data_IF_902862342024
#
_entry.id   IF_902862342024
#
_cell.length_a   1.000
_cell.length_b   1.000
_cell.length_c   1.000
_cell.angle_alpha   90.00
_cell.angle_beta   90.00
_cell.angle_gamma   90.00
#
_symmetry.space_group_name_H-M   'P 1'
#
loop_
_entity.id
_entity.type
_entity.pdbx_description
1 polymer ?
#
# COMPACT_ATOMS: atom_id res chain seq x y z
N UNK A 1 -17.81 13.65 -0.58
CA UNK A 1 -16.39 14.60 0.47
C UNK A 1 -17.16 15.33 1.50
N UNK A 2 -17.59 16.26 1.11
CA UNK A 2 -18.56 17.72 2.19
C UNK A 2 -18.40 17.56 3.60
N UNK A 3 -19.28 16.23 4.07
CA UNK A 3 -19.19 15.88 5.42
C UNK A 3 -17.85 15.73 5.95
N UNK A 4 -17.17 15.21 5.59
CA UNK A 4 -15.85 14.62 5.85
C UNK A 4 -14.90 15.80 6.04
N UNK A 5 -14.81 16.78 5.02
CA UNK A 5 -14.38 17.95 4.95
C UNK A 5 -14.83 18.90 6.19
N UNK A 6 -16.02 18.98 6.29
CA UNK A 6 -16.76 19.81 7.24
C UNK A 6 -15.98 19.20 8.94
N UNK A 7 -16.20 17.92 8.85
CA UNK A 7 -15.20 17.11 10.32
C UNK A 7 -13.82 17.80 10.41
N UNK A 8 -12.90 17.79 9.33
CA UNK A 8 -11.62 18.32 9.05
C UNK A 8 -11.44 19.64 9.68
N UNK A 9 -12.16 20.83 9.62
CA UNK A 9 -12.89 22.20 10.00
C UNK A 9 -12.76 22.21 11.77
N UNK A 10 -13.55 21.80 11.89
CA UNK A 10 -13.16 20.94 12.93
C UNK A 10 -12.90 20.80 14.70
N UNK A 11 -11.87 19.80 13.54
CA UNK A 11 -10.14 19.34 14.38
C UNK A 11 -9.10 20.42 14.63
N UNK A 12 -9.07 21.46 13.17
CA UNK A 12 -8.20 22.44 12.80
C UNK A 12 -8.77 23.25 14.19
N UNK A 13 -9.50 23.73 14.01
CA UNK A 13 -10.10 24.56 15.30
C UNK A 13 -10.01 24.11 16.48
N UNK A 14 -10.15 22.57 16.99
CA UNK A 14 -10.07 22.04 18.53
C UNK A 14 -8.53 22.07 18.52
N UNK A 15 -7.67 21.73 17.84
CA UNK A 15 -6.01 21.64 18.10
C UNK A 15 -5.61 23.25 17.94
N UNK A 16 -6.02 23.70 16.65
CA UNK A 16 -4.69 25.13 16.74
C UNK A 16 -5.51 26.26 18.02
N UNK A 17 -6.71 25.82 18.17
CA UNK A 17 -6.82 26.93 19.58
C UNK A 17 -6.02 26.26 21.01
N UNK A 18 -6.10 24.99 20.65
CA UNK A 18 -5.14 24.15 22.34
C UNK A 18 -3.82 24.44 22.10
N UNK A 19 -2.95 24.63 20.66
CA UNK A 19 -1.93 24.96 20.61
C UNK A 19 -1.40 26.43 20.77
N UNK A 20 -2.50 27.35 20.95
CA UNK A 20 -2.49 28.91 20.87
C UNK A 20 -1.59 29.37 19.23
N UNK A 21 -1.99 28.30 18.55
CA UNK A 21 -1.65 28.90 16.93
C UNK A 21 -2.71 29.46 16.09
N UNK A 22 -2.86 30.68 15.24
CA UNK A 22 -3.33 31.00 14.74
C UNK A 22 -3.54 30.54 13.11
N UNK A 23 -4.41 29.75 12.96
CA UNK A 23 -4.34 29.28 11.43
C UNK A 23 -5.61 29.31 11.22
N UNK A 24 -5.47 29.76 9.46
CA UNK A 24 -6.31 29.54 8.23
C UNK A 24 -6.80 28.55 7.98
N UNK A 25 -8.20 27.76 7.62
CA UNK A 25 -8.06 26.41 7.26
C UNK A 25 -8.75 26.78 6.03
N UNK A 26 -8.75 26.58 4.80
CA UNK A 26 -8.88 26.53 3.65
C UNK A 26 -9.99 25.31 3.19
N UNK A 27 -10.94 25.12 2.44
CA UNK A 27 -11.33 24.05 1.74
C UNK A 27 -11.86 23.94 0.42
N UNK A 28 -10.95 23.52 -0.28
CA UNK A 28 -11.32 23.41 -1.99
C UNK A 28 -11.47 22.21 -2.46
N UNK A 29 -12.89 21.93 -2.91
CA UNK A 29 -13.49 20.94 -4.50
C UNK A 29 -14.00 19.78 -3.23
N UNK A 30 -14.47 20.17 -1.88
CA UNK A 30 -15.69 19.49 -1.18
C UNK A 30 -16.79 18.71 -1.38
N UNK A 31 -16.64 19.28 -3.16
CA UNK A 31 -18.45 18.66 -3.52
C UNK A 31 -17.23 17.66 -4.81
N UNK A 32 -16.30 17.05 -4.87
CA UNK A 32 -16.39 15.86 -5.02
C UNK A 32 -16.43 14.81 -4.39
N UNK A 33 -17.51 14.03 -6.15
CA UNK A 33 -18.44 12.87 -5.52
C UNK A 33 -16.64 11.81 -5.33
N UNK A 34 -17.28 10.76 -4.31
CA UNK A 34 -16.01 9.65 -4.21
C UNK A 34 -17.40 8.59 -3.37
N UNK A 35 -16.92 7.30 -3.51
CA UNK A 35 -17.58 6.34 -3.32
C UNK A 35 -17.79 6.07 -1.64
N UNK A 36 -19.10 5.82 -1.07
CA UNK A 36 -19.02 5.58 0.20
C UNK A 36 -17.57 5.08 0.75
N UNK A 37 -17.43 3.67 0.38
CA UNK A 37 -16.69 3.21 0.84
C UNK A 37 -15.03 3.73 1.19
N UNK A 38 -14.84 4.29 0.31
CA UNK A 38 -13.82 5.13 0.11
C UNK A 38 -13.69 6.25 1.20
N UNK A 39 -14.80 6.53 1.15
CA UNK A 39 -15.07 7.80 2.38
C UNK A 39 -14.20 7.36 3.36
N UNK A 40 -15.27 5.90 3.68
CA UNK A 40 -14.76 5.26 5.09
C UNK A 40 -13.41 5.33 5.44
N UNK A 41 -12.91 4.76 4.63
CA UNK A 41 -11.15 4.28 4.77
C UNK A 41 -10.34 5.89 4.62
N UNK A 42 -11.00 6.67 3.84
CA UNK A 42 -9.95 8.08 4.34
C UNK A 42 -10.20 8.55 5.59
N UNK A 43 -11.65 8.58 6.26
CA UNK A 43 -11.74 9.65 7.13
C UNK A 43 -10.29 9.43 8.13
N UNK A 44 -10.05 8.73 8.96
CA UNK A 44 -9.32 8.60 9.99
C UNK A 44 -7.87 9.24 9.40
N UNK A 45 -7.67 8.32 8.09
CA UNK A 45 -5.90 9.53 7.37
C UNK A 45 -5.89 10.32 7.57
N UNK A 46 -7.26 11.23 6.77
CA UNK A 46 -7.08 12.70 6.51
C UNK A 46 -7.32 13.35 7.68
N UNK A 47 -7.90 12.39 8.75
CA UNK A 47 -7.75 13.34 10.32
C UNK A 47 -6.53 13.35 10.48
N UNK A 48 -5.53 12.29 10.42
CA UNK A 48 -3.98 11.96 11.36
C UNK A 48 -3.23 13.26 10.27
N UNK A 49 -3.51 12.81 9.38
CA UNK A 49 -2.49 14.46 7.85
C UNK A 49 -2.84 15.23 8.56
N UNK A 50 -4.22 16.09 8.55
CA UNK A 50 -4.49 17.60 8.87
C UNK A 50 -4.20 17.90 10.36
N UNK A 51 -4.08 16.48 11.32
CA UNK A 51 -3.80 17.18 12.89
C UNK A 51 -2.37 17.26 12.59
N UNK A 52 -1.32 16.61 11.81
CA UNK A 52 -0.04 16.71 12.13
C UNK A 52 0.56 17.84 11.07
N UNK A 53 -0.18 18.62 10.36
CA UNK A 53 -0.03 19.79 9.40
C UNK A 53 -0.51 21.00 10.68
N UNK A 54 -1.03 20.64 11.48
CA UNK A 54 -1.06 22.09 12.21
C UNK A 54 -0.57 21.80 13.80
N UNK A 55 -0.46 20.43 14.02
CA UNK A 55 0.58 19.99 15.65
C UNK A 55 2.38 20.24 14.55
N UNK A 56 2.57 19.70 13.63
CA UNK A 56 4.13 19.47 13.90
C UNK A 56 4.55 20.46 12.62
N UNK A 57 2.95 20.36 11.50
CA UNK A 57 3.79 21.49 10.38
C UNK A 57 4.13 23.33 10.49
N UNK A 58 2.68 23.18 10.91
CA UNK A 58 2.69 24.91 11.39
C UNK A 58 3.45 25.12 12.85
N UNK A 59 4.83 25.78 12.64
CA UNK A 59 5.04 27.02 13.47
C UNK A 59 4.14 27.40 15.16
N UNK A 60 4.49 27.66 15.86
CA UNK A 60 4.50 28.48 17.06
C UNK A 60 4.41 30.51 16.43
N UNK A 61 3.43 31.26 16.91
CA UNK A 61 2.86 32.74 16.47
C UNK A 61 4.37 33.39 16.37
N UNK A 62 5.06 32.77 18.10
CA UNK A 62 6.39 33.38 17.81
C UNK A 62 7.47 33.23 17.12
N UNK A 63 7.68 31.65 17.13
CA UNK A 63 8.38 31.27 15.90
C UNK A 63 8.75 31.54 14.43
N UNK A 64 7.22 31.73 13.93
CA UNK A 64 6.29 32.25 12.46
C UNK A 64 7.21 33.51 12.74
N UNK A 65 6.56 34.41 13.67
CA UNK A 65 7.65 35.74 13.16
C UNK A 65 8.77 36.14 13.98
N UNK A 66 9.72 34.74 14.26
CA UNK A 66 11.11 34.88 14.74
C UNK A 66 11.29 34.72 13.21
N UNK A 67 10.88 33.74 12.17
CA UNK A 67 11.01 33.42 11.25
C UNK A 67 10.89 34.47 10.18
N UNK A 68 10.54 34.86 10.50
CA UNK A 68 9.83 36.46 9.35
C UNK A 68 8.75 36.29 8.60
N UNK A 69 8.21 35.33 8.87
CA UNK A 69 6.47 34.89 8.12
C UNK A 69 5.66 36.21 8.84
N UNK A 70 4.86 36.64 8.05
CA UNK A 70 3.80 37.65 8.71
C UNK A 70 2.62 37.37 8.15
N UNK A 71 2.21 36.11 7.41
CA UNK A 71 0.93 35.82 7.34
C UNK A 71 0.29 34.51 8.49
N UNK A 72 -0.52 34.30 8.09
CA UNK A 72 -1.28 33.15 9.57
C UNK A 72 -0.83 32.16 9.18
N UNK A 73 -0.44 30.53 10.09
CA UNK A 73 -0.37 29.76 9.70
C UNK A 73 -1.84 29.43 8.49
N UNK A 74 -1.31 28.17 7.42
CA UNK A 74 -2.13 28.01 6.58
C UNK A 74 -2.12 26.44 6.33
N UNK A 75 -3.69 25.76 6.70
CA UNK A 75 -3.96 24.69 6.02
C UNK A 75 -4.88 24.63 5.01
N UNK A 76 -4.56 24.04 3.77
CA UNK A 76 -5.92 23.80 2.10
C UNK A 76 -5.69 22.19 2.46
N UNK A 77 -7.16 22.17 2.49
CA UNK A 77 -7.65 20.54 2.48
C UNK A 77 -8.24 20.55 1.22
N UNK A 78 -7.52 20.21 0.07
CA UNK A 78 -8.09 20.12 -1.48
C UNK A 78 -8.40 18.55 -1.81
N UNK A 79 -9.55 18.43 -2.32
CA UNK A 79 -9.94 17.08 -3.14
C UNK A 79 -10.09 17.78 -5.06
N UNK A 80 -9.76 16.89 -6.18
CA UNK A 80 -9.73 16.45 -7.23
C UNK A 80 -10.09 15.34 -8.17
N UNK A 81 -10.42 15.15 -8.80
CA UNK A 81 -10.50 14.14 -9.70
C UNK A 81 -9.84 14.77 -11.17
N UNK A 82 -8.53 13.65 -11.47
CA UNK A 82 -7.65 13.29 -12.00
C UNK A 82 -7.48 11.90 -12.70
N UNK A 83 -7.15 12.02 -13.76
CA UNK A 83 -6.75 10.53 -14.62
C UNK A 83 -7.40 9.27 -14.02
N UNK A 84 -9.31 9.23 -13.51
CA UNK A 84 -9.71 8.19 -13.30
C UNK A 84 -9.09 7.84 -11.30
N UNK A 85 -8.26 9.06 -11.06
CA UNK A 85 -7.92 8.94 -9.45
C UNK A 85 -8.78 10.21 -8.81
N UNK A 86 -9.09 10.11 -7.41
CA UNK A 86 -9.36 11.30 -6.62
C UNK A 86 -7.97 11.20 -5.86
N UNK A 87 -7.77 12.65 -6.13
CA UNK A 87 -6.47 13.21 -5.21
C UNK A 87 -6.74 13.95 -4.31
N UNK A 88 -6.48 13.76 -2.65
CA UNK A 88 -7.27 14.24 -1.75
C UNK A 88 -5.76 15.33 -0.95
N UNK A 89 -5.93 16.14 -0.72
CA UNK A 89 -4.19 16.90 -0.49
C UNK A 89 -4.64 17.86 0.70
N UNK A 90 -3.46 17.78 1.57
CA UNK A 90 -3.41 18.47 2.86
C UNK A 90 -2.00 19.08 2.62
N UNK A 91 -1.84 20.85 2.71
CA UNK A 91 -0.69 21.66 2.27
C UNK A 91 -0.81 22.24 3.44
N UNK A 92 0.03 22.40 4.22
CA UNK A 92 0.65 23.18 5.18
C UNK A 92 1.73 24.45 4.73
N UNK A 93 1.96 25.50 5.13
CA UNK A 93 2.98 27.12 4.55
C UNK A 93 3.76 26.88 6.10
N UNK A 94 3.89 25.82 6.90
CA UNK A 94 4.84 25.69 7.82
C UNK A 94 6.31 25.99 8.10
N UNK A 95 6.73 24.50 8.48
CA UNK A 95 8.18 24.55 8.32
C UNK A 95 8.85 23.74 7.20
N UNK A 96 8.10 22.78 6.53
CA UNK A 96 8.09 21.76 5.95
C UNK A 96 9.34 20.82 6.83
N UNK A 97 9.42 19.86 5.81
CA UNK A 97 10.45 18.09 6.56
C UNK A 97 11.78 18.79 6.18
N UNK A 98 12.39 18.43 7.95
CA UNK A 98 13.60 18.60 7.85
C UNK A 98 14.63 17.30 7.48
N UNK A 99 15.05 17.29 5.98
CA UNK A 99 15.63 16.30 5.59
C UNK A 99 17.05 15.66 6.32
N UNK A 100 17.59 16.45 7.15
CA UNK A 100 18.66 16.06 7.56
C UNK A 100 18.55 15.07 8.77
N UNK A 101 17.14 15.91 9.52
CA UNK A 101 16.61 14.84 10.76
C UNK A 101 16.46 13.75 10.48
N UNK A 102 15.61 13.76 9.53
CA UNK A 102 14.93 12.56 8.67
C UNK A 102 16.26 11.30 8.52
N UNK A 103 17.03 11.87 7.60
CA UNK A 103 18.39 10.87 7.27
C UNK A 103 19.16 10.43 8.34
N UNK A 104 19.39 11.40 9.29
CA UNK A 104 19.69 10.78 11.15
C UNK A 104 19.05 9.68 11.91
N UNK A 105 17.66 9.92 11.58
CA UNK A 105 17.05 9.21 12.28
C UNK A 105 16.92 7.85 11.60
N UNK A 106 17.05 7.81 9.95
CA UNK A 106 16.96 6.78 9.53
C UNK A 106 18.10 6.12 9.59
N UNK A 107 19.26 6.78 9.58
CA UNK A 107 20.59 5.75 10.08
C UNK A 107 20.32 5.78 11.40
N UNK A 108 20.27 5.86 12.56
CA UNK A 108 20.12 5.50 13.77
C UNK A 108 19.24 3.79 13.90
N UNK A 109 18.12 4.20 13.05
CA UNK A 109 17.49 2.95 12.48
C UNK A 109 17.89 1.57 12.02
N UNK A 110 18.94 2.27 11.15
CA UNK A 110 19.59 1.24 10.04
C UNK A 110 19.38 0.80 9.18
N UNK A 111 18.27 1.81 8.36
CA UNK A 111 17.46 1.93 7.69
C UNK A 111 18.10 1.78 6.35
N UNK A 112 19.31 2.88 6.41
CA UNK A 112 19.95 3.63 5.31
C UNK A 112 21.27 2.15 4.92
N UNK A 113 21.50 2.00 3.67
CA UNK A 113 22.35 1.21 2.70
C UNK A 113 23.55 2.37 3.70
N UNK A 114 24.37 1.24 4.20
CA UNK A 114 25.61 1.80 4.95
C UNK A 114 26.67 2.26 3.57
N UNK A 115 26.48 1.64 2.26
CA UNK A 115 27.20 1.66 0.93
C UNK A 115 26.91 2.44 0.60
N UNK A 116 26.00 3.48 0.58
CA UNK A 116 25.15 4.80 -0.39
C UNK A 116 25.35 6.09 1.10
N UNK A 117 25.84 6.83 -0.12
CA UNK A 117 26.02 8.75 0.97
C UNK A 117 24.72 8.88 1.10
N UNK A 118 24.69 9.88 1.84
CA UNK A 118 23.48 10.40 2.19
C UNK A 118 23.12 11.62 1.22
N UNK A 119 23.83 12.26 0.36
CA UNK A 119 23.66 12.71 -0.56
C UNK A 119 23.46 12.97 -1.95
N UNK A 120 23.53 11.00 -2.52
CA UNK A 120 22.59 10.36 -3.34
C UNK A 120 21.56 10.01 -2.96
N UNK A 121 20.88 9.78 -1.90
CA UNK A 121 19.13 9.79 -1.40
C UNK A 121 18.53 11.27 -1.84
N UNK A 122 17.94 11.39 -2.74
CA UNK A 122 16.42 12.12 -3.53
C UNK A 122 15.69 12.84 -2.10
N UNK A 123 15.03 14.03 -2.06
CA UNK A 123 14.08 14.50 -0.95
C UNK A 123 13.29 13.17 -0.94
N UNK A 124 12.34 12.67 -2.44
CA UNK A 124 10.93 12.20 -2.50
C UNK A 124 11.50 11.09 -1.55
N UNK A 125 12.93 10.34 -1.46
CA UNK A 125 13.62 8.89 -0.79
C UNK A 125 12.93 9.13 0.30
N UNK A 126 14.19 10.34 1.00
CA UNK A 126 14.27 10.36 2.41
C UNK A 126 12.85 11.40 3.11
N UNK A 127 11.40 11.69 2.44
CA UNK A 127 10.23 11.92 3.04
C UNK A 127 9.93 10.64 3.27
N UNK A 128 9.73 9.92 1.65
CA UNK A 128 9.27 8.64 2.15
C UNK A 128 9.70 7.62 3.16
N UNK A 129 11.01 7.78 4.20
CA UNK A 129 11.35 7.04 5.30
C UNK A 129 9.90 7.50 6.41
N UNK A 130 9.36 8.81 6.59
CA UNK A 130 8.74 9.03 7.81
C UNK A 130 7.18 8.29 7.65
N UNK A 131 6.47 7.26 6.35
CA UNK A 131 5.89 6.31 6.04
C UNK A 131 5.99 5.06 6.99
N UNK A 132 7.33 4.50 6.92
CA UNK A 132 7.98 3.35 7.62
C UNK A 132 7.50 2.75 9.09
N UNK A 133 6.92 1.82 9.37
CA UNK A 133 6.49 1.27 10.69
C UNK A 133 7.80 2.01 11.99
N UNK A 134 6.98 2.39 13.02
CA UNK A 134 7.90 2.91 13.85
C UNK A 134 9.13 4.29 13.70
N UNK A 135 8.40 4.72 12.45
CA UNK A 135 9.77 5.68 12.13
C UNK A 135 9.10 7.12 12.53
N UNK A 136 8.13 7.50 14.06
CA UNK A 136 7.35 8.74 14.27
C UNK A 136 8.62 9.94 14.59
N UNK A 137 9.07 10.58 14.28
CA UNK A 137 10.08 11.86 14.88
C UNK A 137 9.94 12.30 15.82
N UNK A 138 9.05 12.09 17.10
CA UNK A 138 8.88 12.39 17.83
C UNK A 138 8.93 11.59 18.93
N UNK A 139 9.75 11.96 19.81
CA UNK A 139 10.08 10.90 20.83
C UNK A 139 9.01 10.33 22.27
N UNK A 140 7.98 11.72 22.47
CA UNK A 140 7.40 11.95 22.92
C UNK A 140 5.70 11.03 22.16
N UNK A 141 5.13 10.28 23.20
CA UNK A 141 3.65 9.72 22.84
C UNK A 141 2.82 10.88 23.46
N UNK A 142 2.33 11.31 22.82
CA UNK A 142 1.79 12.70 23.12
C UNK A 142 0.18 11.87 23.59
N UNK A 143 -0.76 11.42 25.04
CA UNK A 143 -1.74 11.21 24.85
C UNK A 143 -2.81 10.92 24.50
N UNK A 144 -2.89 11.99 23.31
CA UNK A 144 -4.13 12.22 22.31
C UNK A 144 -3.94 11.14 20.61
N UNK A 145 -2.81 10.27 20.86
CA UNK A 145 -2.79 9.21 20.12
C UNK A 145 -3.15 8.16 20.84
N UNK A 146 -4.35 7.80 20.97
CA UNK A 146 -4.87 6.68 22.01
C UNK A 146 -4.94 5.55 21.14
N UNK A 147 -4.68 5.50 19.91
CA UNK A 147 -4.32 4.36 19.12
C UNK A 147 -2.81 4.22 18.81
N UNK A 148 -1.85 5.10 18.80
CA UNK A 148 -0.54 4.47 17.79
C UNK A 148 -0.39 5.05 16.65
N UNK A 149 -1.38 5.53 16.44
CA UNK A 149 -1.43 5.95 14.97
C UNK A 149 -0.16 6.61 14.45
N UNK A 150 0.41 6.39 13.68
CA UNK A 150 1.54 6.65 12.78
C UNK A 150 1.24 6.83 11.54
N UNK A 151 2.45 7.62 10.73
CA UNK A 151 2.05 7.71 9.35
C UNK A 151 2.12 6.25 8.42
N UNK A 152 2.61 5.13 9.12
CA UNK A 152 2.05 3.95 8.63
C UNK A 152 1.22 3.11 8.82
N UNK A 153 0.21 3.94 9.68
CA UNK A 153 -1.25 3.16 9.17
C UNK A 153 -1.82 4.06 8.46
N UNK A 154 -1.80 5.35 7.90
CA UNK A 154 -2.03 6.14 7.30
C UNK A 154 -1.98 5.29 6.12
N UNK A 155 -0.66 5.04 5.52
CA UNK A 155 0.00 4.81 4.27
C UNK A 155 -0.79 2.75 4.52
N UNK A 156 -0.81 1.90 5.40
CA UNK A 156 -1.82 1.06 4.84
C UNK A 156 -3.34 1.19 5.02
N UNK A 157 -3.74 1.46 5.39
CA UNK A 157 -5.21 2.43 5.24
C UNK A 157 -5.34 2.51 4.04
N UNK A 158 -4.48 3.57 3.57
CA UNK A 158 -4.56 4.13 2.14
C UNK A 158 -3.95 3.14 1.36
N UNK A 159 -3.41 2.17 1.24
CA UNK A 159 -3.24 1.03 -0.01
C UNK A 159 -4.26 -0.30 0.41
N UNK A 160 -4.94 -0.04 1.41
CA UNK A 160 -6.29 -0.93 0.91
C UNK A 160 -7.03 -0.97 0.47
N UNK A 161 -6.89 0.45 -0.21
CA UNK A 161 -8.11 0.99 -1.24
C UNK A 161 -7.33 1.36 -2.72
N UNK A 162 -5.99 0.48 -2.31
CA UNK A 162 -5.20 0.50 -3.78
C UNK A 162 -4.79 1.98 -3.97
N UNK A 163 -4.94 2.59 -3.14
CA UNK A 163 -4.45 4.31 -2.95
C UNK A 163 -2.66 4.22 -2.82
N UNK A 164 -2.09 5.26 -2.98
CA UNK A 164 -0.74 5.72 -2.41
C UNK A 164 -0.87 7.35 -1.61
N UNK A 165 0.20 7.02 -0.78
CA UNK A 165 0.54 8.34 -0.24
C UNK A 165 1.89 9.01 -0.85
N UNK A 166 1.81 10.24 -1.41
CA UNK A 166 2.84 10.97 -1.84
C UNK A 166 2.82 12.48 -1.12
N UNK A 167 4.32 12.63 -0.68
CA UNK A 167 4.77 13.53 -0.09
C UNK A 167 5.44 14.33 -0.77
N UNK A 168 5.58 16.09 -0.56
CA UNK A 168 6.29 16.77 -1.40
C UNK A 168 6.70 18.12 0.19
N UNK A 169 7.81 18.65 0.22
CA UNK A 169 8.33 19.48 0.97
C UNK A 169 9.24 20.53 1.04
N UNK A 170 9.01 21.87 1.29
CA UNK A 170 9.67 22.63 0.94
C UNK A 170 9.97 23.17 2.36
N UNK A 171 11.50 23.38 2.78
CA UNK A 171 12.29 23.71 4.09
C UNK A 171 11.83 25.04 4.20
N UNK A 172 11.00 25.32 5.22
CA UNK A 172 10.87 26.78 5.57
C UNK A 172 9.28 27.41 4.89
N UNK A 173 8.95 26.47 3.52
CA UNK A 173 7.68 26.98 3.30
C UNK A 173 6.42 25.73 3.20
N UNK A 174 7.08 24.61 3.89
CA UNK A 174 5.29 24.32 4.08
C UNK A 174 5.95 23.01 3.58
N UNK A 175 4.77 21.92 3.50
CA UNK A 175 4.83 20.48 3.18
C UNK A 175 3.40 20.16 2.44
N UNK A 176 3.21 18.93 1.61
CA UNK A 176 2.06 18.81 0.89
C UNK A 176 2.11 17.27 1.10
N UNK A 177 1.00 16.93 1.51
CA UNK A 177 0.76 15.32 1.49
C UNK A 177 -0.73 15.07 0.70
N UNK A 178 -0.36 14.05 -0.23
CA UNK A 178 -1.24 14.26 -1.39
C UNK A 178 -1.90 12.29 -1.69
N UNK A 179 -3.18 12.05 -1.40
CA UNK A 179 -3.30 10.68 -1.07
C UNK A 179 -3.81 10.52 -2.16
N UNK A 180 -3.38 9.57 -3.33
CA UNK A 180 -3.78 9.37 -4.77
C UNK A 180 -4.77 8.42 -4.47
N UNK A 181 -6.23 8.21 -5.15
CA UNK A 181 -7.09 6.63 -5.17
C UNK A 181 -8.03 6.50 -5.67
N UNK A 182 -7.55 5.68 -6.57
CA UNK A 182 -8.32 5.18 -7.61
C UNK A 182 -9.95 5.08 -7.52
N UNK A 183 -10.74 6.23 -8.36
CA UNK A 183 -11.88 5.92 -8.54
C UNK A 183 -12.74 4.63 -8.97
N UNK A 184 -12.37 3.58 -9.56
CA UNK A 184 -12.49 2.60 -10.17
C UNK A 184 -11.85 1.40 -8.88
N UNK A 185 -12.57 0.30 -8.47
CA UNK A 185 -12.26 -0.39 -8.00
C UNK A 185 -11.10 -1.32 -8.87
N UNK A 186 -9.61 -1.52 -8.39
CA UNK A 186 -8.81 -2.35 -9.02
C UNK A 186 -9.35 -3.77 -9.67
N UNK A 187 -9.53 -3.56 -11.41
CA UNK A 187 -9.84 -4.33 -12.07
C UNK A 187 -8.76 -4.69 -12.80
N UNK A 188 -8.57 -6.26 -12.53
CA UNK A 188 -7.06 -6.77 -13.05
C UNK A 188 -8.08 -8.32 -14.18
N UNK A 189 -7.44 -8.24 -15.22
CA UNK A 189 -7.46 -9.13 -15.75
C UNK A 189 -6.79 -10.70 -15.08
N UNK A 190 -7.14 -11.22 -14.91
CA UNK A 190 -7.03 -12.52 -13.99
C UNK A 190 -7.33 -14.07 -14.73
N UNK A 191 -6.59 -14.91 -14.02
CA UNK A 191 -6.80 -16.25 -14.18
C UNK A 191 -6.97 -17.00 -13.01
N UNK A 192 -7.97 -17.33 -13.41
CA UNK A 192 -8.48 -18.56 -12.44
C UNK A 192 -8.15 -19.81 -12.58
N UNK A 193 -7.63 -20.72 -11.54
CA UNK A 193 -7.58 -21.42 -11.41
C UNK A 193 -7.84 -22.47 -9.61
N UNK A 194 -8.02 -23.68 -9.89
CA UNK A 194 -8.66 -24.13 -8.80
C UNK A 194 -7.72 -25.02 -8.40
N UNK A 195 -7.34 -25.43 -7.19
CA UNK A 195 -6.59 -26.63 -6.36
C UNK A 195 -7.32 -27.44 -5.03
N UNK A 196 -7.35 -28.41 -4.69
CA UNK A 196 -8.17 -28.75 -3.65
C UNK A 196 -9.69 -27.75 -2.86
N UNK A 197 -10.41 -27.88 -4.32
CA UNK A 197 -11.74 -26.86 -4.26
C UNK A 197 -11.43 -25.97 -3.87
N UNK A 198 -10.09 -25.26 -3.20
CA UNK A 198 -10.10 -23.88 -3.07
C UNK A 198 -10.15 -23.16 -4.76
N UNK A 199 -10.68 -21.60 -5.38
CA UNK A 199 -10.44 -20.78 -6.30
C UNK A 199 -9.27 -19.93 -5.89
N UNK A 200 -8.12 -19.96 -6.67
CA UNK A 200 -7.86 -18.80 -6.89
C UNK A 200 -6.87 -17.82 -7.97
N UNK A 201 -6.69 -16.46 -8.03
CA UNK A 201 -6.41 -15.84 -9.25
C UNK A 201 -5.22 -15.31 -9.23
N UNK A 202 -4.78 -15.49 -10.97
CA UNK A 202 -3.39 -14.38 -10.67
C UNK A 202 -3.67 -13.72 -11.66
N UNK A 203 -3.08 -12.70 -11.73
CA UNK A 203 -3.07 -12.10 -12.83
C UNK A 203 -1.83 -12.12 -13.80
N UNK A 204 -2.98 -12.17 -15.50
CA UNK A 204 -2.44 -12.74 -16.64
C UNK A 204 -1.07 -12.24 -16.83
N UNK A 205 -1.15 -11.57 -16.78
CA UNK A 205 0.51 -10.44 -17.28
C UNK A 205 2.36 -11.27 -16.51
N UNK A 206 1.74 -11.83 -15.66
CA UNK A 206 2.76 -12.81 -14.96
C UNK A 206 2.84 -14.24 -15.73
N UNK A 207 2.29 -14.28 -16.29
CA UNK A 207 1.95 -15.69 -16.29
C UNK A 207 2.46 -15.65 -17.89
N UNK A 208 3.23 -16.88 -17.95
CA UNK A 208 4.32 -17.08 -19.46
C UNK A 208 3.35 -18.01 -20.24
N UNK A 209 3.50 -19.35 -19.68
CA UNK A 209 2.55 -20.44 -20.50
C UNK A 209 2.35 -21.29 -19.79
N UNK A 210 1.47 -22.52 -20.29
CA UNK A 210 0.56 -23.58 -19.29
C UNK A 210 1.00 -23.94 -19.91
N UNK A 211 1.87 -25.77 -19.33
CA UNK A 211 2.09 -26.80 -19.08
C UNK A 211 1.53 -28.08 -18.87
N UNK A 212 0.82 -29.14 -19.72
CA UNK A 212 0.25 -30.54 -19.60
C UNK A 212 1.57 -31.08 -18.85
N UNK A 213 2.26 -31.22 -17.67
CA UNK A 213 2.82 -32.03 -17.00
C UNK A 213 2.85 -33.50 -17.17
N UNK A 214 4.26 -34.16 -17.31
CA UNK A 214 4.49 -35.77 -17.86
C UNK A 214 5.60 -35.89 -16.21
N UNK A 215 5.45 -36.71 -16.18
CA UNK A 215 5.93 -37.05 -14.92
C UNK A 215 7.71 -37.17 -15.25
N UNK A 216 8.25 -37.40 -16.70
CA UNK A 216 9.60 -37.20 -17.08
C UNK A 216 9.52 -35.87 -17.65
N UNK A 217 8.79 -34.89 -17.18
CA UNK A 217 9.81 -33.95 -16.99
C UNK A 217 10.08 -33.16 -15.90
N UNK A 218 9.45 -34.14 -14.52
CA UNK A 218 9.64 -33.37 -13.32
C UNK A 218 11.11 -34.08 -12.54
N UNK A 219 11.69 -33.47 -12.29
CA UNK A 219 13.01 -34.02 -11.38
C UNK A 219 12.74 -33.61 -10.00
N UNK A 220 12.89 -34.60 -9.28
CA UNK A 220 12.38 -34.71 -7.44
C UNK A 220 13.97 -35.18 -6.79
N UNK A 221 14.28 -33.58 -5.86
CA UNK A 221 15.65 -34.11 -5.30
C UNK A 221 15.03 -34.52 -3.47
N UNK A 222 16.12 -35.14 -3.19
CA UNK A 222 16.29 -35.87 -2.24
C UNK A 222 15.82 -34.91 -1.00
N UNK A 223 16.31 -33.62 -0.85
CA UNK A 223 15.48 -33.01 0.57
C UNK A 223 14.31 -32.49 -0.06
N UNK A 224 13.27 -33.03 -1.21
CA UNK A 224 11.82 -32.61 -1.18
C UNK A 224 11.96 -31.93 -1.92
N UNK A 225 12.33 -30.64 -2.64
CA UNK A 225 12.61 -29.89 -3.73
C UNK A 225 11.73 -30.68 -5.36
N UNK A 226 11.49 -29.84 -5.74
CA UNK A 226 10.71 -30.36 -7.24
C UNK A 226 11.07 -29.35 -8.29
N UNK A 227 11.84 -29.44 -9.38
CA UNK A 227 11.94 -29.34 -10.46
C UNK A 227 11.24 -29.59 -11.63
N UNK A 228 10.64 -28.43 -12.95
CA UNK A 228 10.31 -29.10 -13.82
C UNK A 228 11.31 -28.56 -15.05
N UNK A 229 11.59 -29.37 -15.77
CA UNK A 229 12.53 -29.29 -17.30
C UNK A 229 11.22 -29.37 -18.89
N UNK A 230 11.87 -28.09 -19.01
CA UNK A 230 10.58 -27.61 -20.24
C UNK A 230 11.44 -26.55 -21.02
N UNK A 231 11.90 -27.58 -22.72
CA UNK A 231 12.50 -27.00 -23.41
C UNK A 231 14.02 -26.74 -23.41
N UNK A 232 14.70 -27.36 -22.33
CA UNK A 232 16.03 -27.51 -22.11
C UNK A 232 16.34 -26.28 -20.75
N UNK A 233 15.32 -25.54 -20.23
CA UNK A 233 14.95 -24.75 -19.20
C UNK A 233 14.69 -25.60 -17.91
N UNK A 234 15.04 -25.22 -16.74
CA UNK A 234 14.61 -25.86 -15.54
C UNK A 234 14.34 -25.05 -14.81
N UNK A 235 12.96 -24.97 -14.18
CA UNK A 235 12.51 -24.24 -12.97
C UNK A 235 11.64 -24.55 -11.67
N UNK A 236 11.81 -24.08 -10.66
CA UNK A 236 11.65 -24.43 -9.38
C UNK A 236 9.90 -24.80 -9.67
N UNK A 237 9.69 -26.06 -9.07
CA UNK A 237 8.03 -26.13 -8.59
C UNK A 237 7.70 -25.87 -7.50
N UNK A 238 6.27 -25.01 -7.09
CA UNK A 238 5.62 -24.59 -6.26
C UNK A 238 4.05 -25.85 -6.49
N UNK A 239 4.17 -26.43 -5.44
CA UNK A 239 2.29 -27.38 -5.29
C UNK A 239 1.48 -26.30 -4.72
N UNK A 240 0.68 -25.88 -5.58
CA UNK A 240 -0.38 -24.92 -4.91
C UNK A 240 -1.02 -25.22 -3.83
N UNK A 241 -1.40 -26.59 -3.50
CA UNK A 241 -2.11 -27.19 -2.16
C UNK A 241 -1.17 -27.74 -1.31
N UNK A 242 -0.20 -28.19 -1.40
CA UNK A 242 0.59 -28.47 -0.80
C UNK A 242 1.43 -26.94 0.17
N UNK A 243 1.52 -25.85 -0.58
CA UNK A 243 1.96 -24.70 0.02
C UNK A 243 0.46 -23.99 0.39
N UNK A 244 -0.12 -24.12 0.77
CA UNK A 244 -1.49 -23.82 1.57
C UNK A 244 -2.01 -24.72 2.11
N UNK A 245 -1.55 -25.90 2.06
CA UNK A 245 -1.77 -27.30 3.08
C UNK A 245 -3.40 -27.23 2.82
N UNK A 246 -3.91 -27.34 1.69
CA UNK A 246 -4.88 -27.82 1.49
C UNK A 246 -5.48 -29.36 1.33
N UNK A 247 -6.73 -29.97 1.35
CA UNK A 247 -6.96 -31.28 1.56
C UNK A 247 -7.56 -31.57 -0.25
N UNK A 248 -7.33 -32.49 -0.46
CA UNK A 248 -8.09 -33.13 -1.74
C UNK A 248 -7.20 -32.29 -2.77
N UNK A 249 -5.94 -32.10 -2.85
CA UNK A 249 -5.56 -31.67 -4.06
C UNK A 249 -4.68 -32.79 -5.19
N UNK A 250 -4.32 -32.68 -6.43
CA UNK A 250 -3.85 -33.20 -7.55
C UNK A 250 -2.69 -33.62 -6.78
N UNK A 251 -2.31 -35.00 -6.68
CA UNK A 251 -1.14 -35.16 -6.32
C UNK A 251 0.05 -35.64 -7.81
N UNK A 252 -0.86 -36.72 -8.50
CA UNK A 252 -0.35 -36.97 -9.57
C UNK A 252 0.40 -35.12 -10.79
N UNK A 253 0.82 -35.17 -11.41
CA UNK A 253 1.44 -34.02 -11.76
C UNK A 253 0.63 -34.16 -13.52
N UNK A 254 -0.03 -36.11 -13.79
CA UNK A 254 -0.34 -35.79 -14.96
C UNK A 254 -1.70 -35.10 -14.69
N UNK A 255 -2.43 -35.19 -13.47
CA UNK A 255 -3.83 -34.74 -13.34
C UNK A 255 -4.18 -33.30 -13.17
N UNK A 256 -3.29 -32.61 -13.34
CA UNK A 256 -3.13 -31.36 -13.24
C UNK A 256 -2.54 -30.53 -13.93
N UNK A 257 -2.10 -29.11 -13.56
CA UNK A 257 -1.58 -28.08 -14.72
C UNK A 257 -0.61 -27.33 -14.56
N UNK A 258 0.65 -27.09 -14.72
CA UNK A 258 1.85 -26.47 -14.79
C UNK A 258 1.63 -25.01 -15.27
N UNK A 259 2.23 -23.98 -14.47
CA UNK A 259 1.53 -22.66 -14.72
C UNK A 259 3.07 -22.24 -14.52
N UNK A 260 3.59 -21.32 -15.54
CA UNK A 260 4.77 -20.66 -15.40
C UNK A 260 4.57 -19.15 -15.65
N UNK A 261 5.21 -18.59 -14.36
CA UNK A 261 4.97 -17.64 -13.77
C UNK A 261 6.43 -16.48 -13.91
N UNK A 262 6.58 -15.60 -14.22
CA UNK A 262 7.95 -14.78 -14.64
C UNK A 262 7.46 -13.56 -13.75
N UNK A 263 8.46 -12.97 -12.28
CA UNK A 263 8.76 -12.04 -11.77
C UNK A 263 10.21 -11.51 -11.04
N UNK A 264 10.27 -10.22 -11.50
CA UNK A 264 11.64 -9.88 -11.70
C UNK A 264 12.30 -10.82 -12.21
N UNK A 265 12.60 -11.40 -13.05
CA UNK A 265 13.60 -12.22 -14.14
C UNK A 265 13.74 -13.74 -13.23
N UNK A 266 12.29 -13.69 -12.50
CA UNK A 266 12.87 -15.03 -12.02
C UNK A 266 11.99 -16.19 -12.80
N UNK A 267 11.56 -16.96 -13.09
CA UNK A 267 10.61 -18.10 -13.43
C UNK A 267 10.58 -19.42 -12.58
N UNK A 268 9.20 -19.21 -12.33
CA UNK A 268 8.88 -20.55 -11.24
C UNK A 268 7.47 -21.28 -12.30
N UNK A 269 7.25 -22.68 -11.45
CA UNK A 269 6.17 -23.29 -11.87
C UNK A 269 5.45 -23.25 -10.83
N UNK A 270 4.33 -23.02 -10.78
CA UNK A 270 2.94 -23.08 -9.92
C UNK A 270 1.99 -24.27 -10.63
N UNK A 271 2.11 -25.51 -9.71
CA UNK A 271 1.03 -26.50 -9.75
C UNK A 271 0.12 -26.08 -9.56
N UNK A 272 -1.24 -26.79 -10.05
CA UNK A 272 -2.26 -26.62 -10.43
C UNK A 272 -3.43 -27.21 -10.58
N UNK A 273 -4.50 -27.94 -9.77
CA UNK A 273 -5.09 -29.04 -10.00
C UNK A 273 -6.09 -29.10 -11.81
N UNK A 274 -6.48 -27.53 -11.74
CA UNK A 274 -7.50 -27.29 -12.98
C UNK A 274 -7.61 -25.27 -13.22
N UNK A 275 -7.37 -25.63 -14.53
CA UNK A 275 -7.82 -23.91 -14.96
C UNK A 275 -8.83 -23.92 -15.93
N UNK A 276 -9.73 -22.95 -15.26
CA UNK A 276 -10.83 -22.33 -15.11
C UNK A 276 -10.61 -21.54 -16.52
N UNK A 277 -10.00 -20.22 -16.00
CA UNK A 277 -9.83 -19.64 -17.79
C UNK A 277 -9.63 -18.17 -17.43
N UNK A 278 -9.32 -17.13 -18.30
CA UNK A 278 -9.30 -15.43 -17.98
C UNK A 278 -10.81 -15.21 -17.85
N UNK A 279 -11.27 -13.87 -16.65
CA UNK A 279 -11.76 -13.30 -15.85
C UNK A 279 -11.32 -11.95 -15.94
N UNK A 280 -11.93 -11.14 -16.09
CA UNK A 280 -12.01 -9.76 -15.44
C UNK A 280 -12.32 -9.86 -13.86
N UNK A 281 -11.42 -9.33 -12.96
CA UNK A 281 -11.96 -9.76 -11.37
C UNK A 281 -11.24 -8.04 -10.68
N UNK A 282 -12.65 -8.42 -9.70
CA UNK A 282 -12.09 -6.86 -9.01
C UNK A 282 -11.88 -7.56 -8.16
N UNK A 283 -10.30 -6.93 -7.18
CA UNK A 283 -9.70 -6.95 -6.40
C UNK A 283 -10.65 -6.23 -5.37
N UNK A 284 -10.43 -7.03 -4.22
CA UNK A 284 -10.95 -6.74 -2.99
C UNK A 284 -9.46 -6.99 -1.78
N UNK A 285 -9.34 -5.70 -1.20
CA UNK A 285 -8.74 -6.44 -0.12
C UNK A 285 -9.14 -7.13 1.02
N UNK A 286 -7.99 -8.25 1.51
CA UNK A 286 -8.48 -9.56 2.37
C UNK A 286 -8.50 -8.30 3.82
N UNK A 287 -10.02 -8.81 4.36
CA UNK A 287 -9.78 -7.72 5.71
C UNK A 287 -9.08 -8.25 6.96
N UNK A 288 -8.49 -6.86 7.71
CA UNK A 288 -7.33 -6.87 8.59
C UNK A 288 -7.53 -7.84 10.01
N UNK A 289 -8.22 -8.02 9.95
CA UNK A 289 -8.91 -8.94 10.96
C UNK A 289 -8.70 -10.46 10.89
N UNK A 290 -8.14 -10.90 9.42
CA UNK A 290 -7.58 -11.94 8.63
C UNK A 290 -6.01 -12.36 8.80
N UNK A 291 -5.69 -13.22 9.28
CA UNK A 291 -3.90 -13.95 9.64
C UNK A 291 -3.52 -13.11 7.99
N UNK A 292 -2.55 -12.55 7.93
CA UNK A 292 -2.05 -12.49 6.68
C UNK A 292 -1.27 -13.91 6.13
N UNK A 293 -1.72 -14.05 4.92
CA UNK A 293 -1.14 -15.80 4.61
C UNK A 293 0.19 -14.88 3.56
N UNK A 294 1.40 -15.54 3.58
CA UNK A 294 2.58 -15.57 2.45
C UNK A 294 1.45 -15.97 1.04
N UNK A 295 1.55 -15.15 0.11
CA UNK A 295 1.52 -14.96 -1.26
C UNK A 295 -0.16 -14.86 -1.30
N UNK A 296 -0.61 -14.13 -0.86
CA UNK A 296 -2.18 -13.68 -1.24
C UNK A 296 -2.21 -11.83 -0.82
N UNK A 297 -2.46 -11.45 -1.45
CA UNK A 297 -2.73 -9.91 -1.58
C UNK A 297 -4.18 -9.80 -1.79
N UNK A 298 -5.30 -10.46 -2.13
CA UNK A 298 -6.37 -10.01 -1.91
C UNK A 298 -7.39 -11.15 -2.03
N UNK A 299 -8.64 -10.76 -2.44
CA UNK A 299 -10.01 -11.43 -2.96
C UNK A 299 -10.92 -11.09 -3.80
N UNK A 300 -11.49 -11.66 -4.54
CA UNK A 300 -12.74 -11.72 -5.13
C UNK A 300 -13.89 -12.58 -5.18
N UNK A 301 -15.01 -11.98 -5.68
CA UNK A 301 -16.20 -13.16 -5.63
C UNK A 301 -16.07 -13.15 -7.29
N UNK A 302 -16.29 -14.07 -7.61
CA UNK A 302 -16.34 -14.81 -9.20
C UNK A 302 -17.76 -14.67 -9.32
N UNK A 303 -18.38 -14.61 -11.23
CA UNK A 303 -19.53 -14.89 -11.52
C UNK A 303 -20.47 -15.71 -10.86
N UNK A 304 -20.16 -16.59 -10.63
CA UNK A 304 -21.17 -17.76 -9.81
C UNK A 304 -21.16 -17.32 -8.41
N UNK A 305 -20.44 -16.59 -7.50
CA UNK A 305 -20.95 -16.13 -6.04
C UNK A 305 -19.72 -16.41 -5.39
N UNK A 306 -18.97 -17.58 -5.81
CA UNK A 306 -17.85 -18.31 -4.94
C UNK A 306 -16.69 -17.12 -4.71
N UNK A 307 -15.82 -17.25 -3.81
CA UNK A 307 -14.72 -16.51 -3.34
C UNK A 307 -13.68 -17.07 -3.97
N UNK A 308 -12.70 -16.27 -4.56
CA UNK A 308 -11.20 -17.07 -4.99
C UNK A 308 -10.29 -15.72 -4.16
N UNK A 309 -9.10 -16.17 -4.52
CA UNK A 309 -8.18 -15.54 -3.52
C UNK A 309 -7.04 -15.18 -4.42
N UNK A 310 -6.59 -13.92 -4.25
CA UNK A 310 -5.66 -13.00 -5.33
C UNK A 310 -4.52 -13.61 -5.34
N UNK A 311 -3.69 -14.17 -6.00
CA UNK A 311 -2.11 -14.53 -5.66
C UNK A 311 -1.18 -13.72 -5.90
N UNK A 312 -0.36 -13.33 -4.95
CA UNK A 312 0.91 -12.30 -4.60
C UNK A 312 1.97 -13.03 -5.19
N UNK A 313 2.43 -13.21 -6.48
CA UNK A 313 3.80 -13.96 -7.29
C UNK A 313 5.37 -13.72 -6.76
N UNK A 314 5.29 -12.06 -6.07
CA UNK A 314 6.33 -11.87 -5.25
C UNK A 314 6.38 -12.85 -4.02
N UNK A 315 5.33 -12.80 -3.34
CA UNK A 315 5.37 -13.36 -2.47
C UNK A 315 5.58 -15.19 -2.70
N UNK A 316 4.90 -15.88 -3.45
CA UNK A 316 5.45 -17.20 -3.57
C UNK A 316 7.03 -16.85 -4.10
N UNK A 317 7.15 -16.26 -4.38
CA UNK A 317 8.85 -16.84 -5.26
C UNK A 317 9.86 -16.27 -4.12
N UNK A 318 9.51 -15.73 -2.79
CA UNK A 318 10.37 -15.49 -2.00
C UNK A 318 10.60 -14.40 -1.01
#
# INVERSE_FOLDING_TARGET
LTNTFQKMNRIVFDVSRKLGKDIEFEMVGDATEVDKNIIEHISDPLMHLVRNAVDHGIETNEERAASGKTDKGKVTLSAKTEAGKVWITVQDNGTGLDREKILAKARKQGILDASRPDSSYSDKEVYQFITLPGFSTNEQVTEYSGRGVGMDVVVRNIQEIGGMLDIESDPGNGSTMSLKIPLTLAIIDGIVMETGGSSFVMESGVIKEFVRVREDMMIHEPNGDEYIMIRGECFSVIRLGEWYGLSNYQEAVEDGMMVIIEVDDKRIGLFVDTLVGKQEIVVKPIPSYIKKVKGLTGCTQLGDGSIALILDPGGLIG
#
